data_IF_669273659475
#
_entry.id   IF_669273659475
#
_cell.length_a   1.000
_cell.length_b   1.000
_cell.length_c   1.000
_cell.angle_alpha   90.00
_cell.angle_beta   90.00
_cell.angle_gamma   90.00
#
_symmetry.space_group_name_H-M   'P 1'
#
loop_
_entity.id
_entity.type
_entity.pdbx_description
1 polymer ?
#
# COMPACT_ATOMS: atom_id res chain seq x y z
N UNK A 1 33.76 5.43 6.49
CA UNK A 1 32.89 6.24 6.90
C UNK A 1 32.17 5.77 8.31
N UNK A 2 33.08 4.83 9.21
CA UNK A 2 32.47 4.79 10.65
C UNK A 2 33.19 5.39 11.54
N UNK A 3 34.22 5.96 11.22
CA UNK A 3 35.03 7.04 12.21
C UNK A 3 34.77 8.54 12.11
N UNK A 4 33.84 9.03 10.93
CA UNK A 4 33.02 10.32 10.95
C UNK A 4 31.72 10.11 11.75
N UNK A 5 30.80 9.31 11.88
CA UNK A 5 29.61 9.29 12.81
C UNK A 5 30.25 8.58 14.21
N UNK A 6 31.17 8.86 14.50
CA UNK A 6 31.88 8.21 16.13
C UNK A 6 32.79 9.42 16.58
N UNK A 7 32.79 10.47 15.38
CA UNK A 7 33.85 11.76 15.61
C UNK A 7 32.24 12.86 16.11
N UNK A 8 31.61 12.48 15.47
CA UNK A 8 30.13 13.11 15.30
C UNK A 8 29.60 13.06 16.53
N UNK A 9 29.15 11.57 17.17
CA UNK A 9 28.75 11.30 18.07
C UNK A 9 29.55 11.61 19.66
N UNK A 10 30.92 11.66 19.21
CA UNK A 10 31.58 12.23 20.46
C UNK A 10 31.47 13.59 20.89
N UNK A 11 31.62 14.30 20.08
CA UNK A 11 30.74 15.77 19.65
C UNK A 11 30.28 16.43 20.00
N UNK A 12 28.96 15.21 19.75
CA UNK A 12 27.43 15.83 20.03
C UNK A 12 26.86 14.78 21.74
N UNK A 13 28.01 14.14 22.40
CA UNK A 13 28.44 14.01 23.59
C UNK A 13 29.03 14.84 24.36
N UNK A 14 30.26 15.46 23.84
CA UNK A 14 30.93 16.50 24.59
C UNK A 14 29.92 17.95 24.82
N UNK A 15 29.52 18.06 23.41
CA UNK A 15 28.41 19.32 23.59
C UNK A 15 27.30 19.06 24.87
N UNK A 16 26.77 17.63 25.00
CA UNK A 16 26.00 17.86 26.01
C UNK A 16 26.18 17.59 27.41
N UNK A 17 28.11 17.88 27.70
CA UNK A 17 28.30 17.63 28.76
C UNK A 17 28.65 18.86 28.87
N UNK A 18 29.17 19.64 28.04
CA UNK A 18 30.10 21.24 28.71
C UNK A 18 29.40 22.37 28.22
N UNK A 19 27.64 21.76 27.96
CA UNK A 19 26.81 23.24 28.47
C UNK A 19 26.59 23.58 29.45
N UNK A 20 26.97 24.47 30.14
CA UNK A 20 26.27 25.01 31.43
C UNK A 20 24.98 25.44 31.21
N UNK A 21 24.17 24.74 31.91
CA UNK A 21 23.00 25.45 31.94
C UNK A 21 22.41 26.30 32.27
N UNK A 22 22.20 27.43 31.26
CA UNK A 22 21.48 28.83 31.66
C UNK A 22 20.17 28.47 31.68
N UNK A 23 19.35 28.10 32.68
CA UNK A 23 17.90 27.40 33.10
C UNK A 23 17.19 29.04 32.74
N UNK A 24 16.17 28.62 31.40
CA UNK A 24 15.27 29.63 30.51
C UNK A 24 13.60 29.53 31.92
N UNK A 25 13.44 30.26 32.54
CA UNK A 25 12.10 29.78 33.35
C UNK A 25 10.93 30.20 32.42
N UNK A 26 9.91 29.65 32.67
CA UNK A 26 9.00 30.03 31.61
C UNK A 26 7.66 29.29 32.77
N UNK A 27 6.59 30.19 33.16
CA UNK A 27 5.91 29.91 34.31
C UNK A 27 6.49 28.91 35.28
N UNK A 28 7.13 29.05 35.72
CA UNK A 28 8.12 28.42 37.26
C UNK A 28 8.39 27.20 36.74
N UNK A 29 8.18 26.62 35.10
CA UNK A 29 9.56 25.84 34.99
C UNK A 29 10.34 25.58 33.85
N UNK A 30 11.74 25.43 34.32
CA UNK A 30 12.57 25.24 34.35
C UNK A 30 13.10 24.45 32.89
N UNK A 31 13.58 25.26 31.81
CA UNK A 31 13.57 24.47 30.71
C UNK A 31 15.72 24.73 30.30
N UNK A 32 16.24 23.37 29.75
CA UNK A 32 17.52 22.90 29.50
C UNK A 32 16.99 23.57 28.20
N UNK A 33 18.56 24.26 27.77
CA UNK A 33 18.95 24.46 26.23
C UNK A 33 18.41 23.57 25.53
N UNK A 34 19.07 21.76 26.08
CA UNK A 34 18.79 20.96 25.06
C UNK A 34 17.38 20.61 25.14
N UNK A 35 16.39 21.09 26.01
CA UNK A 35 14.77 20.50 25.95
C UNK A 35 14.36 21.46 25.12
N UNK A 36 14.68 22.73 24.83
CA UNK A 36 14.47 23.57 23.89
C UNK A 36 14.72 23.21 22.65
N UNK A 37 15.96 22.98 22.22
CA UNK A 37 16.12 22.88 21.08
C UNK A 37 15.59 21.40 20.50
N UNK A 38 15.54 20.29 21.07
CA UNK A 38 14.45 18.79 21.43
C UNK A 38 13.35 19.53 20.85
N UNK A 39 12.19 20.89 21.41
CA UNK A 39 10.72 20.82 21.52
C UNK A 39 11.03 21.64 20.25
N UNK A 40 11.90 22.50 19.62
CA UNK A 40 12.30 23.00 18.83
C UNK A 40 12.54 22.20 17.11
N UNK A 41 12.33 21.31 17.57
CA UNK A 41 12.81 19.80 16.27
C UNK A 41 11.44 19.45 16.18
N UNK A 42 11.33 18.66 17.81
CA UNK A 42 9.86 18.47 17.67
C UNK A 42 8.68 18.85 17.02
N UNK A 43 8.71 20.48 16.88
CA UNK A 43 7.83 21.26 16.32
C UNK A 43 7.47 21.63 14.82
N UNK A 44 9.19 21.72 14.39
CA UNK A 44 9.32 21.48 12.92
C UNK A 44 8.63 20.48 12.31
N UNK A 45 9.01 19.17 12.85
CA UNK A 45 8.64 18.13 12.47
C UNK A 45 7.05 18.20 12.42
N UNK A 46 6.30 18.47 13.44
CA UNK A 46 4.85 18.91 13.79
C UNK A 46 4.73 19.45 12.43
N UNK A 47 4.99 20.94 12.47
CA UNK A 47 4.58 21.42 11.32
C UNK A 47 4.72 20.69 9.87
N UNK A 48 6.28 20.43 10.00
CA UNK A 48 6.17 19.36 8.35
C UNK A 48 5.17 18.65 8.44
N UNK A 49 4.46 17.90 9.06
CA UNK A 49 3.89 16.69 9.12
C UNK A 49 2.02 17.09 8.90
N UNK A 50 1.69 18.12 9.44
CA UNK A 50 1.04 18.85 8.75
C UNK A 50 0.91 19.89 7.55
N UNK A 51 1.69 19.73 7.36
CA UNK A 51 1.60 20.76 6.12
C UNK A 51 1.34 19.43 4.44
N UNK A 52 2.41 18.24 5.53
CA UNK A 52 2.46 17.18 4.26
C UNK A 52 0.81 16.41 4.50
N UNK A 53 0.22 16.07 5.81
CA UNK A 53 -1.29 15.64 5.72
C UNK A 53 -2.27 16.42 5.14
N UNK A 54 -2.10 18.02 4.99
CA UNK A 54 -2.84 19.10 4.41
C UNK A 54 -2.66 18.49 2.72
N UNK A 55 -1.59 19.02 2.18
CA UNK A 55 -1.54 18.74 0.96
C UNK A 55 -1.66 17.24 0.28
N UNK A 56 -1.79 16.31 1.15
CA UNK A 56 -1.98 14.87 0.34
C UNK A 56 -4.02 14.53 0.44
N UNK A 57 -4.62 15.77 1.62
CA UNK A 57 -5.90 15.76 1.40
C UNK A 57 -6.21 16.71 0.62
N UNK A 58 -6.08 17.57 0.47
CA UNK A 58 -6.45 18.68 -0.50
C UNK A 58 -6.31 18.06 -1.97
N UNK A 59 -5.08 16.85 -2.11
CA UNK A 59 -5.12 16.39 -3.84
C UNK A 59 -6.14 15.30 -3.78
N UNK A 60 -6.54 14.44 -2.81
CA UNK A 60 -7.99 13.99 -2.85
C UNK A 60 -9.15 14.33 -2.63
N UNK A 61 -9.12 15.37 -2.16
CA UNK A 61 -10.89 16.60 -2.54
C UNK A 61 -10.58 16.93 -3.36
N UNK A 62 -9.65 17.75 -4.45
CA UNK A 62 -9.92 18.26 -5.49
C UNK A 62 -9.78 16.74 -6.75
N UNK A 63 -9.65 15.33 -6.75
CA UNK A 63 -9.73 14.72 -7.33
C UNK A 63 -11.00 14.25 -7.34
N UNK A 64 -12.26 14.24 -5.82
CA UNK A 64 -13.25 14.19 -5.51
C UNK A 64 -13.99 14.99 -6.58
N UNK A 65 -13.78 16.20 -5.98
CA UNK A 65 -14.58 17.68 -6.32
C UNK A 65 -14.46 16.98 -8.27
N UNK A 66 -13.36 17.24 -8.66
CA UNK A 66 -13.49 16.83 -10.19
C UNK A 66 -14.27 15.78 -10.73
N UNK A 67 -14.11 14.69 -10.27
CA UNK A 67 -14.77 13.66 -10.17
C UNK A 67 -16.29 13.81 -10.25
N UNK A 68 -16.74 14.45 -9.40
CA UNK A 68 -18.51 14.95 -9.06
C UNK A 68 -19.18 15.66 -9.91
N UNK A 69 -17.61 16.62 -10.72
CA UNK A 69 -17.61 17.48 -11.62
C UNK A 69 -18.37 17.25 -13.03
N UNK A 70 -17.74 15.79 -13.33
CA UNK A 70 -17.50 14.95 -14.62
C UNK A 70 -16.30 15.39 -15.47
N UNK A 71 -15.33 16.36 -14.27
CA UNK A 71 -14.17 16.63 -14.82
C UNK A 71 -13.11 16.10 -15.33
N UNK A 72 -13.26 14.76 -14.49
CA UNK A 72 -11.86 13.53 -14.84
C UNK A 72 -11.86 13.34 -16.36
N UNK A 73 -11.14 13.77 -17.13
CA UNK A 73 -11.03 13.20 -18.33
C UNK A 73 -10.55 11.57 -18.24
N UNK A 74 -11.83 10.78 -18.06
CA UNK A 74 -10.96 9.57 -18.24
C UNK A 74 -10.38 9.16 -19.70
N UNK A 75 -9.27 8.25 -19.91
CA UNK A 75 -8.67 8.23 -21.04
C UNK A 75 -9.32 7.42 -22.31
N UNK A 76 -9.29 8.54 -23.40
CA UNK A 76 -10.02 8.45 -24.31
C UNK A 76 -9.53 6.76 -24.86
N UNK A 77 -8.57 6.16 -24.81
CA UNK A 77 -7.91 4.82 -24.67
C UNK A 77 -7.87 3.78 -23.35
N UNK A 78 -8.52 2.98 -23.55
CA UNK A 78 -8.82 2.18 -22.56
C UNK A 78 -8.37 1.02 -23.14
N UNK A 79 -6.69 0.98 -22.32
CA UNK A 79 -5.75 -0.25 -22.79
C UNK A 79 -6.53 -1.53 -22.04
N UNK A 80 -6.37 -2.96 -22.74
CA UNK A 80 -7.02 -4.36 -21.73
C UNK A 80 -6.18 -4.27 -20.97
N UNK A 81 -6.93 -4.81 -19.79
CA UNK A 81 -6.40 -5.12 -18.53
C UNK A 81 -7.02 -6.54 -18.03
N UNK A 82 -5.44 -6.76 -16.97
CA UNK A 82 -5.56 -8.45 -16.38
C UNK A 82 -5.96 -8.24 -14.99
N UNK A 83 -7.07 -8.23 -14.08
CA UNK A 83 -7.32 -8.19 -13.03
C UNK A 83 -6.56 -9.67 -12.30
N UNK A 84 -5.79 -9.58 -11.41
CA UNK A 84 -5.12 -10.55 -10.72
C UNK A 84 -6.01 -10.78 -9.10
N UNK A 85 -6.41 -11.89 -8.68
CA UNK A 85 -6.83 -12.10 -7.38
C UNK A 85 -6.47 -13.15 -7.11
N UNK A 86 -5.58 -13.02 -5.58
CA UNK A 86 -4.81 -14.38 -5.50
C UNK A 86 -6.20 -14.59 -3.94
N UNK A 87 -6.40 -16.06 -3.86
CA UNK A 87 -7.87 -16.74 -3.15
C UNK A 87 -7.17 -17.46 -2.36
N UNK A 88 -7.42 -17.57 -1.18
CA UNK A 88 -7.19 -19.14 0.04
C UNK A 88 -8.44 -19.50 0.35
N UNK A 89 -9.19 -20.31 0.64
CA UNK A 89 -10.17 -20.51 1.18
C UNK A 89 -11.20 -19.13 1.60
N UNK A 90 -11.94 -18.70 0.54
CA UNK A 90 -12.32 -17.69 0.02
C UNK A 90 -13.84 -17.71 -0.70
N UNK A 91 -14.41 -18.99 -0.19
CA UNK A 91 -15.27 -19.52 -1.42
C UNK A 91 -16.30 -18.47 -1.26
N UNK A 92 -16.78 -17.77 -0.11
CA UNK A 92 -18.05 -17.80 0.12
C UNK A 92 -17.61 -15.81 -0.45
N UNK A 93 -16.76 -15.66 0.00
CA UNK A 93 -16.35 -14.08 -0.62
C UNK A 93 -16.00 -14.10 -2.17
N UNK A 94 -15.61 -14.77 -2.59
CA UNK A 94 -15.32 -15.06 -3.81
C UNK A 94 -16.71 -15.15 -4.64
N UNK A 95 -17.88 -16.37 -4.18
CA UNK A 95 -19.11 -16.36 -4.41
C UNK A 95 -19.93 -14.72 -4.49
N UNK A 96 -20.02 -14.19 -3.70
CA UNK A 96 -20.72 -13.48 -2.97
C UNK A 96 -20.19 -12.27 -3.98
N UNK A 97 -18.64 -11.55 -4.85
CA UNK A 97 -18.10 -10.96 -4.95
C UNK A 97 -17.77 -10.89 -6.35
N UNK A 98 -17.05 -11.79 -6.73
CA UNK A 98 -16.00 -12.02 -7.74
C UNK A 98 -17.52 -11.96 -9.52
N UNK A 99 -18.77 -12.53 -9.03
CA UNK A 99 -19.87 -11.93 -10.18
C UNK A 99 -19.02 -10.24 -10.40
N UNK A 100 -19.52 -9.40 -9.49
CA UNK A 100 -19.38 -7.92 -10.18
C UNK A 100 -18.30 -7.72 -10.48
N UNK A 101 -17.34 -8.23 -10.25
CA UNK A 101 -15.67 -8.27 -11.03
C UNK A 101 -15.78 -8.54 -12.31
N UNK A 102 -16.16 -9.58 -12.37
CA UNK A 102 -16.58 -9.99 -13.89
C UNK A 102 -17.74 -9.31 -14.73
N UNK A 103 -18.60 -8.96 -14.12
CA UNK A 103 -19.49 -7.56 -14.98
C UNK A 103 -19.19 -6.23 -15.41
N UNK A 104 -17.93 -5.93 -15.22
CA UNK A 104 -17.78 -4.39 -14.98
C UNK A 104 -18.25 -4.00 -17.05
N UNK A 105 -18.64 -3.04 -17.11
CA UNK A 105 -18.13 -2.04 -18.01
C UNK A 105 -16.87 -1.32 -18.24
N UNK A 106 -16.27 -2.76 -18.50
CA UNK A 106 -14.73 -2.26 -19.29
C UNK A 106 -14.60 -3.16 -20.78
N UNK A 107 -13.99 -2.14 -21.54
CA UNK A 107 -13.98 -2.99 -23.41
C UNK A 107 -13.44 -4.48 -23.08
N UNK A 108 -12.12 -4.41 -22.73
CA UNK A 108 -11.27 -5.52 -22.79
C UNK A 108 -10.49 -5.86 -21.65
N UNK A 109 -11.16 -7.03 -20.71
CA UNK A 109 -10.31 -7.12 -19.83
C UNK A 109 -10.63 -8.78 -19.51
N UNK A 110 -9.94 -9.11 -18.53
CA UNK A 110 -9.72 -10.18 -18.06
C UNK A 110 -9.59 -10.58 -16.46
N UNK A 111 -10.27 -11.65 -15.72
CA UNK A 111 -9.86 -11.62 -14.12
C UNK A 111 -9.48 -13.00 -14.42
N UNK A 112 -7.90 -13.51 -13.25
CA UNK A 112 -7.26 -14.02 -13.61
C UNK A 112 -7.24 -14.52 -11.41
N UNK A 113 -8.09 -15.35 -11.38
CA UNK A 113 -8.36 -15.89 -9.79
C UNK A 113 -6.99 -17.06 -9.84
N UNK A 114 -6.28 -16.67 -8.62
CA UNK A 114 -4.68 -17.59 -8.27
C UNK A 114 -5.22 -18.59 -6.74
N UNK A 115 -5.85 -19.44 -7.26
CA UNK A 115 -5.99 -20.87 -5.57
C UNK A 115 -4.68 -21.28 -5.21
N UNK A 116 -4.20 -19.90 -4.18
CA UNK A 116 -3.25 -20.44 -3.43
C UNK A 116 -3.33 -21.77 -2.37
N UNK A 117 -3.92 -23.04 -2.73
CA UNK A 117 -4.05 -24.27 -1.78
C UNK A 117 -4.82 -24.32 -1.40
N UNK A 118 -6.20 -23.41 -1.79
CA UNK A 118 -7.71 -23.72 -0.83
C UNK A 118 -8.17 -25.32 -0.56
N UNK A 119 -8.49 -25.29 0.54
CA UNK A 119 -9.14 -26.67 0.95
C UNK A 119 -10.28 -26.75 0.89
N UNK A 120 -11.41 -25.88 1.10
CA UNK A 120 -12.89 -25.66 0.77
C UNK A 120 -13.02 -26.08 -0.94
N UNK A 121 -14.36 -25.24 -0.83
CA UNK A 121 -14.94 -25.50 -2.59
C UNK A 121 -14.65 -24.21 -3.29
N UNK A 122 -14.05 -23.53 -3.12
CA UNK A 122 -12.97 -22.59 -4.53
C UNK A 122 -13.04 -23.23 -5.44
N UNK A 123 -12.18 -24.24 -5.63
CA UNK A 123 -11.73 -24.90 -7.09
C UNK A 123 -12.76 -24.88 -8.19
N UNK A 124 -13.98 -25.56 -6.97
CA UNK A 124 -15.71 -26.45 -7.60
C UNK A 124 -16.32 -24.87 -8.18
N UNK A 125 -15.99 -23.76 -7.04
CA UNK A 125 -17.07 -22.68 -7.78
C UNK A 125 -16.04 -21.55 -9.12
N UNK A 126 -14.88 -21.87 -8.90
CA UNK A 126 -14.25 -21.33 -9.93
C UNK A 126 -14.66 -22.24 -11.55
N UNK A 127 -14.83 -23.25 -11.49
CA UNK A 127 -14.90 -23.79 -12.45
C UNK A 127 -16.23 -23.97 -12.71
N UNK A 128 -17.08 -23.76 -12.09
CA UNK A 128 -18.91 -23.32 -12.42
C UNK A 128 -18.72 -21.65 -12.85
N UNK A 129 -18.12 -20.74 -12.68
CA UNK A 129 -17.65 -19.72 -12.74
C UNK A 129 -17.34 -19.07 -14.37
N UNK A 130 -16.42 -20.02 -14.52
CA UNK A 130 -16.17 -20.36 -15.17
C UNK A 130 -16.70 -20.56 -16.99
N UNK A 131 -17.86 -21.72 -16.88
CA UNK A 131 -18.91 -21.59 -17.81
C UNK A 131 -19.67 -20.72 -17.78
N UNK A 132 -19.84 -19.81 -16.84
CA UNK A 132 -20.59 -18.58 -17.26
C UNK A 132 -20.06 -17.50 -17.65
N UNK A 133 -18.75 -16.85 -17.20
CA UNK A 133 -17.92 -15.79 -17.15
C UNK A 133 -17.17 -16.14 -18.25
N UNK A 134 -16.80 -15.92 -19.79
CA UNK A 134 -15.66 -16.19 -20.92
C UNK A 134 -14.53 -15.31 -20.24
N UNK A 135 -14.47 -14.59 -19.86
CA UNK A 135 -13.72 -12.97 -18.98
C UNK A 135 -13.18 -13.61 -17.65
N UNK A 136 -13.35 -15.01 -17.25
CA UNK A 136 -12.96 -15.62 -16.00
C UNK A 136 -11.80 -17.21 -15.88
N UNK A 137 -10.25 -16.22 -15.72
CA UNK A 137 -9.80 -17.48 -15.83
C UNK A 137 -9.13 -18.11 -14.34
N UNK A 138 -8.56 -19.04 -13.94
CA UNK A 138 -7.92 -19.31 -12.97
C UNK A 138 -6.34 -20.12 -12.64
N UNK A 139 -5.55 -20.17 -12.15
CA UNK A 139 -4.61 -20.96 -11.66
C UNK A 139 -4.39 -21.39 -10.46
N UNK A 140 -3.30 -22.37 -10.05
CA UNK A 140 -3.29 -22.70 -8.78
C UNK A 140 -1.56 -22.56 -8.41
N UNK A 141 -1.28 -22.49 -7.26
CA UNK A 141 -0.32 -22.46 -6.57
C UNK A 141 0.01 -24.15 -6.28
N UNK A 142 1.12 -24.38 -7.20
CA UNK A 142 1.39 -26.01 -7.12
C UNK A 142 2.12 -26.72 -4.97
N UNK A 143 1.60 -27.36 -4.96
CA UNK A 143 2.04 -27.98 -3.46
C UNK A 143 3.37 -28.29 -3.28
N UNK A 144 4.06 -27.97 -2.04
CA UNK A 144 4.95 -28.23 -2.05
C UNK A 144 6.54 -27.17 -2.32
N UNK A 145 5.69 -26.28 -2.60
CA UNK A 145 6.98 -25.10 -2.86
C UNK A 145 7.06 -24.18 -1.48
N UNK A 146 7.93 -24.43 -1.52
CA UNK A 146 7.99 -24.23 0.93
C UNK A 146 8.82 -23.21 0.94
N UNK A 147 9.66 -22.29 -0.34
CA UNK A 147 10.76 -21.59 0.07
C UNK A 147 10.42 -20.23 -0.20
N UNK A 148 9.18 -19.75 -0.62
CA UNK A 148 8.96 -18.46 -1.03
C UNK A 148 7.37 -18.21 -0.01
N UNK A 149 7.39 -17.26 0.10
CA UNK A 149 5.87 -16.35 0.91
C UNK A 149 4.64 -16.73 -0.24
N UNK A 150 4.17 -17.78 -0.40
CA UNK A 150 2.69 -18.51 -0.59
C UNK A 150 2.01 -17.33 -1.72
N UNK A 151 2.32 -15.79 -1.08
CA UNK A 151 1.26 -14.78 -1.29
C UNK A 151 2.30 -14.19 -2.51
N UNK A 152 3.37 -14.29 -2.39
CA UNK A 152 4.18 -13.72 -3.69
C UNK A 152 4.18 -14.73 -4.37
N UNK A 153 4.40 -15.95 -4.65
CA UNK A 153 3.97 -17.26 -6.05
C UNK A 153 3.13 -16.76 -6.56
N UNK A 154 1.45 -16.62 -5.78
CA UNK A 154 0.53 -16.32 -6.25
C UNK A 154 0.16 -15.76 -7.14
N UNK A 155 0.81 -14.77 -6.58
CA UNK A 155 0.90 -13.01 -7.33
C UNK A 155 1.51 -13.39 -9.04
N UNK A 156 3.01 -13.60 -8.23
CA UNK A 156 4.04 -14.18 -9.36
C UNK A 156 3.29 -15.02 -10.95
N UNK A 157 2.29 -15.84 -10.24
CA UNK A 157 1.59 -16.89 -11.33
C UNK A 157 0.74 -16.07 -11.75
N UNK A 158 -0.12 -15.43 -11.15
CA UNK A 158 -1.04 -14.70 -11.39
C UNK A 158 -0.30 -13.25 -12.46
N UNK A 159 0.88 -12.86 -12.60
CA UNK A 159 1.24 -11.89 -13.47
C UNK A 159 1.56 -12.63 -14.96
N UNK A 160 2.19 -14.01 -14.48
CA UNK A 160 2.57 -15.13 -16.25
C UNK A 160 1.36 -15.49 -16.73
N UNK A 161 0.26 -15.81 -16.00
CA UNK A 161 -0.55 -16.21 -16.49
C UNK A 161 -1.35 -14.99 -17.34
N UNK A 162 -1.08 -13.74 -17.02
CA UNK A 162 -1.83 -12.77 -17.66
C UNK A 162 -1.03 -12.39 -19.48
N UNK A 163 -2.32 -12.11 -19.96
CA UNK A 163 -2.60 -11.65 -21.55
C UNK A 163 -2.04 -10.68 -21.78
N UNK A 164 -2.56 -9.19 -20.64
CA UNK A 164 -2.59 -8.27 -20.88
C UNK A 164 -1.25 -7.25 -20.11
N UNK A 165 -0.74 -6.55 -20.74
CA UNK A 165 0.39 -5.77 -20.02
C UNK A 165 0.22 -4.55 -18.58
N UNK A 166 -1.25 -4.59 -18.26
CA UNK A 166 -1.86 -3.62 -17.47
C UNK A 166 -2.91 -4.66 -16.49
#
# INVERSE_FOLDING_TARGET
MLTLHLIFLKIFFLLIIETKFIPMSFYGVEFTLIELVVLGLLLLVFIYQIYFYTRYIQGVLRLRTAANKGKVAFQTEQPPVSVIICAKDEVDNLRKYLPFVLQQEYPDFEVIVVNDGSTDETEDLLTDLKKTYSNLRSTFVPVGVTNLSTKKLALTLGIKAANNDW
#
